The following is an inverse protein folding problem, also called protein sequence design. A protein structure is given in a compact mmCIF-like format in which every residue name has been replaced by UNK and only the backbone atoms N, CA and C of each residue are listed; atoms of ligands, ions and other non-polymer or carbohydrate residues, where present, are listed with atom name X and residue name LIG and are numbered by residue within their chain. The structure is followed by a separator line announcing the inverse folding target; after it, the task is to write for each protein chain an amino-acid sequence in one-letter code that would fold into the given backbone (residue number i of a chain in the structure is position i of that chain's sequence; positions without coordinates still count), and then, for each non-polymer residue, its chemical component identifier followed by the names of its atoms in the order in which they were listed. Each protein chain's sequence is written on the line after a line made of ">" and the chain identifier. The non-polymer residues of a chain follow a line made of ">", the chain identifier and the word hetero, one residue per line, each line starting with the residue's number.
data_IF_532238162456
#
_entry.id   IF_532238162456
#
_cell.length_a   1.000
_cell.length_b   1.000
_cell.length_c   1.000
_cell.angle_alpha   90.00
_cell.angle_beta   90.00
_cell.angle_gamma   90.00
#
_symmetry.space_group_name_H-M   'P 1'
#
loop_
_entity.id
_entity.type
_entity.pdbx_description
1 polymer ?
#
# COMPACT_ATOMS: atom_id res chain seq x y z
N UNK A 1 0.42 21.35 22.37
CA UNK A 1 1.36 20.33 21.43
C UNK A 1 1.40 18.92 21.94
N UNK A 2 1.71 18.66 23.02
CA UNK A 2 2.00 16.75 23.38
C UNK A 2 0.50 16.45 23.32
N UNK A 3 -0.79 17.17 23.70
CA UNK A 3 -1.71 16.13 23.47
C UNK A 3 -2.09 15.91 22.05
N UNK A 4 -1.42 17.16 20.96
CA UNK A 4 -2.14 16.75 19.83
C UNK A 4 -1.16 15.54 18.64
N UNK A 5 0.21 15.86 19.29
CA UNK A 5 0.91 14.51 18.73
C UNK A 5 0.06 13.29 18.90
N UNK A 6 0.27 13.47 20.75
CA UNK A 6 -0.41 11.85 21.47
C UNK A 6 -1.87 11.17 20.60
N UNK A 7 -2.91 12.46 20.41
CA UNK A 7 -4.17 11.95 19.87
C UNK A 7 -3.37 12.04 17.95
N UNK A 8 -2.21 12.37 17.48
CA UNK A 8 -2.33 11.67 16.42
C UNK A 8 -1.51 10.52 16.16
N UNK A 9 -0.38 10.39 16.87
CA UNK A 9 0.09 8.79 17.36
C UNK A 9 -1.26 8.07 17.73
N UNK A 10 -2.23 8.30 18.61
CA UNK A 10 -3.30 7.35 18.58
C UNK A 10 -4.03 6.87 17.34
N UNK A 11 -4.25 7.92 16.56
CA UNK A 11 -4.87 8.24 15.31
C UNK A 11 -4.48 7.05 14.19
N UNK A 12 -2.89 6.89 14.54
CA UNK A 12 -2.02 6.42 13.38
C UNK A 12 -2.08 4.26 13.96
N UNK A 13 -1.94 4.78 15.39
CA UNK A 13 -2.30 2.95 15.78
C UNK A 13 -3.33 2.71 15.38
N UNK A 14 -4.72 3.25 15.93
CA UNK A 14 -6.34 3.06 15.31
C UNK A 14 -6.60 2.10 14.18
N UNK A 15 -6.48 3.39 13.33
CA UNK A 15 -5.97 2.68 11.82
C UNK A 15 -5.43 1.82 11.35
N UNK A 16 -4.16 1.65 11.77
CA UNK A 16 -3.53 0.17 11.58
C UNK A 16 -3.85 -1.11 11.90
N UNK A 17 -4.22 -0.90 13.26
CA UNK A 17 -4.98 -1.52 13.98
C UNK A 17 -6.61 -2.02 13.66
N UNK A 18 -7.28 -1.20 13.11
CA UNK A 18 -8.44 -1.01 12.53
C UNK A 18 -8.44 -2.32 11.12
N UNK A 19 -7.28 -1.52 9.96
CA UNK A 19 -7.14 -2.17 8.63
C UNK A 19 -6.53 -3.78 9.07
N UNK A 20 -5.59 -4.26 10.08
CA UNK A 20 -5.15 -5.61 10.14
C UNK A 20 -6.58 -5.95 10.64
N UNK A 21 -6.96 -5.53 11.54
CA UNK A 21 -8.53 -6.70 11.95
C UNK A 21 -9.58 -6.67 10.54
N UNK A 22 -9.65 -5.71 9.91
CA UNK A 22 -10.45 -5.80 8.61
C UNK A 22 -9.78 -6.90 7.74
N UNK A 23 -8.31 -6.80 7.62
CA UNK A 23 -7.61 -8.25 6.50
C UNK A 23 -8.09 -9.58 7.43
N UNK A 24 -7.19 -9.74 8.58
CA UNK A 24 -7.46 -10.74 9.63
C UNK A 24 -9.15 -11.48 9.23
N UNK A 25 -10.04 -10.23 9.66
CA UNK A 25 -11.13 -11.01 10.13
C UNK A 25 -12.12 -11.39 8.46
N UNK A 26 -11.70 -10.21 7.76
CA UNK A 26 -12.68 -10.63 6.45
C UNK A 26 -12.36 -11.59 5.80
N UNK A 27 -11.14 -12.26 5.74
CA UNK A 27 -10.53 -13.66 4.98
C UNK A 27 -11.82 -15.01 4.94
N UNK A 28 -11.41 -15.03 6.19
CA UNK A 28 -12.58 -16.61 7.04
C UNK A 28 -14.03 -16.17 6.88
N UNK A 29 -14.50 -14.65 6.99
CA UNK A 29 -15.76 -14.54 6.75
C UNK A 29 -16.45 -14.74 5.68
N UNK A 30 -15.48 -13.49 4.41
CA UNK A 30 -15.98 -14.30 3.12
C UNK A 30 -16.01 -15.36 2.51
N UNK A 31 -14.61 -16.49 2.92
CA UNK A 31 -14.71 -17.46 2.88
C UNK A 31 -15.74 -18.41 3.36
N UNK A 32 -16.22 -18.52 3.96
CA UNK A 32 -17.28 -19.19 5.05
C UNK A 32 -18.52 -18.91 3.85
N UNK A 33 -19.00 -17.37 3.48
CA UNK A 33 -20.40 -17.26 3.38
C UNK A 33 -20.75 -17.41 1.76
N UNK A 34 -18.93 -17.09 0.98
CA UNK A 34 -18.95 -17.24 -0.80
C UNK A 34 -18.29 -18.51 -1.22
N UNK A 35 -17.67 -18.91 -0.26
CA UNK A 35 -16.51 -19.88 -0.78
C UNK A 35 -15.58 -19.68 -1.45
N UNK A 36 -14.56 -20.13 -1.82
CA UNK A 36 -13.59 -20.00 -2.34
C UNK A 36 -13.46 -19.35 -3.54
N UNK A 37 -14.21 -19.89 -4.77
CA UNK A 37 -14.32 -19.72 -6.20
C UNK A 37 -14.92 -17.93 -6.36
N UNK A 38 -16.11 -17.98 -5.48
CA UNK A 38 -16.87 -16.42 -5.37
C UNK A 38 -16.02 -15.31 -5.26
N UNK A 39 -15.42 -16.03 -3.87
CA UNK A 39 -14.55 -14.82 -2.77
C UNK A 39 -13.01 -14.64 -4.11
N UNK A 40 -12.31 -15.52 -4.71
CA UNK A 40 -11.89 -15.42 -5.45
C UNK A 40 -12.46 -14.08 -6.68
N UNK A 41 -13.25 -14.49 -7.38
CA UNK A 41 -13.83 -13.45 -8.36
C UNK A 41 -13.87 -12.15 -7.98
N UNK A 42 -14.47 -12.30 -6.65
CA UNK A 42 -14.82 -10.45 -5.86
C UNK A 42 -13.24 -9.68 -5.30
N UNK A 43 -12.63 -10.90 -5.44
CA UNK A 43 -10.75 -10.13 -4.91
C UNK A 43 -9.81 -9.87 -6.64
N UNK A 44 -10.27 -10.71 -7.46
CA UNK A 44 -9.76 -10.09 -9.06
C UNK A 44 -11.00 -8.78 -8.97
N UNK A 45 -11.91 -9.05 -9.30
CA UNK A 45 -13.06 -7.35 -9.46
C UNK A 45 -12.44 -6.46 -8.86
N UNK A 46 -12.05 -6.56 -7.08
CA UNK A 46 -11.71 -5.61 -6.55
C UNK A 46 -10.29 -4.97 -6.61
N UNK A 47 -9.54 -6.06 -7.68
CA UNK A 47 -8.27 -5.62 -7.88
C UNK A 47 -7.92 -4.69 -9.08
N UNK A 48 -8.64 -4.67 -9.92
CA UNK A 48 -8.77 -4.22 -11.18
C UNK A 48 -8.97 -2.26 -10.74
N UNK A 49 -10.25 -2.10 -9.70
CA UNK A 49 -10.56 -0.56 -9.85
C UNK A 49 -9.46 0.00 -8.59
N UNK A 50 -8.57 -0.81 -7.81
CA UNK A 50 -7.29 -0.04 -6.56
C UNK A 50 -6.56 0.29 -7.70
N UNK A 51 -6.26 0.14 -9.30
CA UNK A 51 -4.86 1.39 -10.11
C UNK A 51 -5.58 2.42 -10.28
N UNK A 52 -6.94 2.88 -9.99
CA UNK A 52 -7.26 3.95 -9.82
C UNK A 52 -6.83 4.78 -8.85
N UNK A 53 -6.39 4.46 -7.58
CA UNK A 53 -6.03 4.44 -6.11
C UNK A 53 -4.30 5.14 -7.17
N UNK A 54 -4.10 5.03 -8.11
CA UNK A 54 -1.92 5.39 -8.36
C UNK A 54 -2.49 7.19 -8.95
N UNK A 55 -3.82 7.79 -9.41
CA UNK A 55 -4.37 8.76 -9.74
C UNK A 55 -4.03 9.78 -8.52
N UNK A 56 -3.89 9.14 -7.57
CA UNK A 56 -3.68 10.33 -6.06
C UNK A 56 -1.95 10.40 -6.16
N UNK A 57 -1.41 9.47 -6.91
CA UNK A 57 0.53 9.76 -6.45
C UNK A 57 0.75 11.22 -6.35
N UNK A 58 0.89 11.01 -5.06
CA UNK A 58 1.24 12.40 -4.62
C UNK A 58 0.45 13.50 -5.03
N UNK A 59 -0.55 13.92 -5.71
CA UNK A 59 -1.11 14.87 -5.59
C UNK A 59 -2.09 14.89 -4.81
N UNK A 60 -2.95 14.17 -3.78
CA UNK A 60 -3.34 14.51 -2.15
C UNK A 60 -2.29 15.43 -1.39
N UNK A 61 -1.08 14.23 -1.22
CA UNK A 61 -0.21 14.90 -0.10
C UNK A 61 0.70 16.39 -0.51
N UNK A 62 0.99 16.87 -1.65
CA UNK A 62 1.35 18.11 -2.56
C UNK A 62 0.06 19.18 -2.18
N UNK A 63 -0.90 18.55 -2.97
CA UNK A 63 -2.13 19.53 -2.57
C UNK A 63 -2.14 19.65 -0.90
N UNK A 64 -2.02 18.86 0.07
CA UNK A 64 -2.30 18.67 1.54
C UNK A 64 -1.11 19.99 2.20
N UNK A 65 -0.38 19.80 1.56
CA UNK A 65 1.45 20.51 2.05
C UNK A 65 0.75 22.60 1.51
N UNK A 66 0.27 22.77 0.34
CA UNK A 66 0.40 24.10 -0.47
C UNK A 66 -0.96 24.38 0.44
N UNK A 67 -1.99 23.33 0.73
CA UNK A 67 -3.51 24.03 2.02
C UNK A 67 -2.81 24.28 3.09
N UNK A 68 -1.70 23.50 4.04
CA UNK A 68 -1.17 23.79 5.08
C UNK A 68 -0.23 25.51 5.04
N UNK A 69 0.19 25.59 3.65
CA UNK A 69 1.21 26.63 3.65
C UNK A 69 0.24 28.07 3.17
N UNK A 70 -1.31 27.97 2.82
CA UNK A 70 -1.67 28.91 2.37
C UNK A 70 -2.53 29.35 3.70
N UNK A 71 -3.48 28.41 4.32
CA UNK A 71 -3.66 28.48 5.72
C UNK A 71 -2.79 28.90 6.40
N UNK A 72 -1.60 28.97 6.67
CA UNK A 72 -0.67 29.36 7.83
C UNK A 72 -0.11 30.78 7.36
N UNK A 73 -0.31 31.01 5.95
CA UNK A 73 -0.36 32.78 5.35
C UNK A 73 -1.46 33.39 5.55
N UNK A 74 -2.97 32.60 5.88
CA UNK A 74 -4.58 33.01 6.69
C UNK A 74 -5.14 33.52 4.76
N UNK A 75 -4.39 33.07 3.88
CA UNK A 75 -4.71 33.35 2.61
C UNK A 75 -6.05 31.98 2.13
N UNK A 76 -7.19 32.19 2.84
CA UNK A 76 -8.03 31.68 3.08
C UNK A 76 -8.75 31.56 1.57
N UNK A 77 -9.17 32.60 1.41
CA UNK A 77 -9.70 31.98 -0.53
C UNK A 77 -9.17 31.67 -1.44
N UNK A 78 -7.21 31.49 -1.52
CA UNK A 78 -6.70 30.95 -2.11
C UNK A 78 -6.76 29.30 -2.01
N UNK A 79 -6.82 28.97 -0.47
CA UNK A 79 -6.60 27.78 -0.23
C UNK A 79 -8.23 27.03 -0.49
N UNK A 80 -9.33 27.56 -0.39
CA UNK A 80 -10.31 27.40 -0.69
C UNK A 80 -10.76 26.91 -2.39
N UNK A 81 -9.92 27.96 -3.16
CA UNK A 81 -9.95 27.83 -4.76
C UNK A 81 -9.15 26.35 -4.69
N UNK A 82 -7.67 26.30 -4.03
CA UNK A 82 -6.85 25.21 -4.52
C UNK A 82 -7.95 23.83 -4.36
N UNK A 83 -8.74 24.05 -2.76
CA UNK A 83 -9.00 22.14 -2.83
C UNK A 83 -10.26 21.98 -3.64
N UNK A 84 -10.97 23.33 -4.09
CA UNK A 84 -11.97 23.18 -5.18
C UNK A 84 -11.04 22.16 -6.36
N UNK A 85 -10.00 23.23 -6.93
CA UNK A 85 -8.83 22.46 -7.70
C UNK A 85 -8.88 21.10 -7.97
N UNK A 86 -8.48 20.42 -6.47
CA UNK A 86 -8.17 19.36 -6.35
C UNK A 86 -9.55 18.26 -6.12
N UNK A 87 -10.12 18.38 -6.07
CA UNK A 87 -11.64 17.77 -6.27
C UNK A 87 -12.08 17.42 -7.62
N UNK A 88 -11.81 18.85 -8.55
CA UNK A 88 -12.01 18.47 -9.33
C UNK A 88 -11.18 17.91 -10.58
N UNK A 89 -10.12 17.85 -9.89
CA UNK A 89 -9.02 16.63 -10.82
C UNK A 89 -8.92 15.84 -10.23
N UNK A 90 -9.11 15.18 -9.05
CA UNK A 90 -9.66 13.45 -8.78
C UNK A 90 -10.52 13.22 -9.47
N UNK A 91 -11.47 13.93 -9.51
CA UNK A 91 -12.88 13.51 -10.38
C UNK A 91 -12.62 13.46 -11.88
N UNK A 92 -12.30 14.53 -12.50
CA UNK A 92 -11.69 14.57 -13.90
C UNK A 92 -10.61 13.42 -14.20
N UNK A 93 -9.47 13.74 -13.73
CA UNK A 93 -8.06 12.69 -13.99
C UNK A 93 -9.15 10.89 -13.94
N UNK A 94 -9.66 10.93 -12.24
CA UNK A 94 -10.45 9.52 -12.50
C UNK A 94 -11.40 9.16 -13.15
N UNK A 95 -12.46 9.79 -13.62
CA UNK A 95 -13.11 9.73 -14.94
C UNK A 95 -12.58 9.20 -16.20
N UNK A 96 -11.39 9.98 -16.72
CA UNK A 96 -10.64 10.04 -18.10
C UNK A 96 -10.13 8.35 -17.76
N UNK A 97 -9.53 8.01 -16.63
CA UNK A 97 -8.89 6.79 -16.21
C UNK A 97 -10.03 5.59 -16.39
N UNK A 98 -11.33 5.80 -15.62
CA UNK A 98 -12.02 4.52 -15.23
C UNK A 98 -12.71 4.31 -16.66
N UNK A 99 -12.71 5.70 -17.49
CA UNK A 99 -13.34 5.00 -18.82
C UNK A 99 -12.53 4.33 -19.66
N UNK A 100 -10.71 4.68 -19.49
CA UNK A 100 -9.69 3.92 -20.62
C UNK A 100 -10.15 2.36 -19.52
N UNK A 101 -9.58 2.51 -18.64
CA UNK A 101 -9.94 1.22 -17.90
C UNK A 101 -11.15 -0.05 -18.46
N UNK A 102 -12.57 0.88 -18.27
CA UNK A 102 -13.31 -0.60 -18.77
C UNK A 102 -13.81 -0.37 -20.34
N UNK A 103 -12.70 0.74 -21.25
CA UNK A 103 -12.42 0.76 -22.23
C UNK A 103 -11.67 -0.51 -22.39
N UNK A 104 -10.65 -1.20 -22.25
CA UNK A 104 -9.57 -1.69 -22.43
C UNK A 104 -9.80 -2.97 -21.55
N UNK A 105 -10.95 -3.09 -20.78
CA UNK A 105 -11.51 -4.42 -19.90
C UNK A 105 -12.56 -5.14 -21.05
N UNK A 106 -13.23 -3.93 -21.43
CA UNK A 106 -14.81 -4.27 -22.46
C UNK A 106 -14.28 -5.06 -23.79
N UNK A 107 -12.96 -4.56 -24.52
CA UNK A 107 -11.94 -4.85 -25.84
C UNK A 107 -11.55 -6.42 -25.01
N UNK A 108 -11.00 -6.23 -24.51
CA UNK A 108 -10.03 -7.90 -23.90
C UNK A 108 -11.44 -8.73 -23.52
N UNK A 109 -12.66 -8.20 -23.41
CA UNK A 109 -13.42 -9.50 -22.66
C UNK A 109 -12.87 -9.87 -21.23
N UNK A 110 -12.60 -9.11 -20.51
CA UNK A 110 -12.09 -9.43 -18.69
C UNK A 110 -12.47 -10.83 -18.08
N UNK A 111 -14.31 -10.97 -18.21
CA UNK A 111 -14.31 -12.26 -17.96
C UNK A 111 -14.01 -13.60 -18.58
N UNK A 112 -13.80 -13.55 -19.35
CA UNK A 112 -13.49 -14.67 -20.07
C UNK A 112 -11.56 -14.72 -19.76
N UNK A 113 -10.61 -14.20 -20.00
CA UNK A 113 -9.62 -14.35 -19.50
C UNK A 113 -9.38 -14.25 -17.91
N UNK A 114 -10.08 -13.50 -17.36
CA UNK A 114 -9.72 -14.29 -15.58
C UNK A 114 -10.47 -15.30 -15.54
N UNK A 115 -11.29 -15.56 -16.06
CA UNK A 115 -11.49 -16.95 -15.86
C UNK A 115 -12.93 -16.38 -14.73
N UNK A 116 -13.50 -15.72 -14.63
CA UNK A 116 -15.31 -15.57 -13.99
C UNK A 116 -16.09 -16.37 -14.33
N UNK A 117 -16.53 -17.10 -13.74
CA UNK A 117 -18.03 -18.27 -13.98
C UNK A 117 -18.92 -18.18 -12.45
N UNK A 118 -18.78 -18.09 -11.61
CA UNK A 118 -19.51 -17.54 -10.82
C UNK A 118 -20.65 -16.67 -10.18
N UNK A 119 -20.15 -15.29 -10.56
CA UNK A 119 -20.20 -14.23 -11.04
C UNK A 119 -20.77 -13.91 -12.39
N UNK A 120 -22.48 -13.65 -12.23
CA UNK A 120 -23.06 -13.55 -14.12
C UNK A 120 -22.05 -12.43 -14.37
N UNK A 121 -22.01 -12.10 -15.94
CA UNK A 121 -21.36 -10.79 -16.69
C UNK A 121 -21.77 -9.43 -15.95
N UNK A 122 -23.32 -9.56 -16.30
CA UNK A 122 -23.70 -8.33 -16.39
C UNK A 122 -23.46 -7.80 -14.45
N UNK A 123 -22.98 -9.08 -13.77
CA UNK A 123 -23.12 -8.84 -12.18
C UNK A 123 -21.81 -8.04 -11.90
N UNK A 124 -20.49 -8.87 -12.77
CA UNK A 124 -19.07 -8.77 -12.68
C UNK A 124 -18.91 -7.38 -13.12
N UNK A 125 -19.77 -6.56 -14.42
CA UNK A 125 -19.14 -5.05 -15.23
C UNK A 125 -20.29 -4.54 -13.92
N UNK A 126 -21.28 -4.50 -13.20
CA UNK A 126 -21.87 -3.33 -12.31
C UNK A 126 -21.16 -3.56 -10.89
N UNK A 127 -20.72 -4.45 -10.50
CA UNK A 127 -19.47 -4.72 -9.47
C UNK A 127 -18.50 -3.49 -9.89
N UNK A 128 -17.92 -4.21 -10.67
CA UNK A 128 -16.68 -2.91 -11.13
C UNK A 128 -16.55 -1.86 -11.44
N UNK A 129 -18.31 -1.19 -11.85
CA UNK A 129 -18.28 0.02 -11.78
C UNK A 129 -18.55 1.09 -10.66
N UNK A 130 -19.53 -0.04 -9.97
CA UNK A 130 -19.58 0.72 -8.54
C UNK A 130 -18.18 0.60 -7.46
N UNK A 131 -17.85 -0.32 -7.75
CA UNK A 131 -16.57 -0.45 -7.25
C UNK A 131 -15.21 0.61 -7.74
N UNK A 132 -15.29 0.96 -8.91
CA UNK A 132 -14.80 2.48 -9.51
C UNK A 132 -15.02 3.76 -8.69
N UNK A 133 -16.20 3.56 -8.94
CA UNK A 133 -16.77 4.97 -8.13
C UNK A 133 -16.62 5.08 -6.36
N UNK A 134 -16.75 3.47 -6.02
CA UNK A 134 -16.27 3.46 -4.37
C UNK A 134 -14.93 3.86 -4.52
N UNK A 135 -13.39 3.70 -5.06
CA UNK A 135 -12.02 4.27 -5.56
C UNK A 135 -12.17 5.52 -5.36
N UNK A 136 -13.08 6.63 -6.26
CA UNK A 136 -13.49 7.42 -6.73
C UNK A 136 -13.33 8.25 -5.26
N UNK A 137 -14.48 7.99 -4.73
CA UNK A 137 -15.33 8.59 -3.74
C UNK A 137 -14.08 8.23 -2.05
N UNK A 138 -13.12 7.17 -2.32
CA UNK A 138 -11.98 7.41 -1.60
C UNK A 138 -10.60 7.97 -1.33
N UNK A 139 -11.03 8.87 -3.01
CA UNK A 139 -9.64 9.18 -3.42
C UNK A 139 -10.19 10.89 -2.90
N UNK A 140 -11.63 10.91 -3.05
CA UNK A 140 -12.00 12.46 -2.83
C UNK A 140 -12.03 12.52 -1.02
N UNK A 141 -12.10 11.26 -0.30
CA UNK A 141 -12.29 11.55 1.26
C UNK A 141 -10.60 11.30 1.73
N UNK A 142 -9.77 11.05 0.89
CA UNK A 142 -8.17 11.27 1.32
C UNK A 142 -7.90 12.76 1.28
N UNK A 143 -8.65 13.38 -0.01
CA UNK A 143 -8.10 14.61 -0.33
C UNK A 143 -9.11 15.69 0.95
N UNK A 144 -10.16 15.53 1.44
CA UNK A 144 -10.64 16.48 2.36
C UNK A 144 -9.80 16.16 4.23
N UNK A 145 -9.08 14.57 4.15
CA UNK A 145 -8.47 14.51 5.27
C UNK A 145 -7.19 15.85 5.58
N UNK A 146 -7.14 16.15 4.57
CA UNK A 146 -5.93 17.30 4.25
C UNK A 146 -6.36 18.63 4.85
N UNK A 147 -7.70 18.98 5.23
CA UNK A 147 -8.65 20.11 6.12
C UNK A 147 -8.53 20.56 6.89
N UNK A 148 -8.67 19.45 7.99
CA UNK A 148 -8.26 19.44 9.62
C UNK A 148 -6.90 19.43 9.79
N UNK A 149 -5.58 18.70 8.79
CA UNK A 149 -4.29 18.91 9.11
C UNK A 149 -3.69 20.33 8.90
N UNK A 150 -4.23 21.17 8.04
CA UNK A 150 -3.92 22.55 7.22
C UNK A 150 -4.61 23.12 8.73
N UNK A 151 -5.14 22.84 9.47
CA UNK A 151 -5.82 23.51 10.78
C UNK A 151 -4.94 23.23 11.74
N UNK A 152 -4.10 22.45 11.64
CA UNK A 152 -3.72 21.60 12.85
C UNK A 152 -3.94 20.77 13.76
N UNK A 153 -4.90 20.00 13.32
CA UNK A 153 -5.44 19.01 13.49
C UNK A 153 -5.23 17.34 12.43
N UNK A 154 -4.20 17.11 13.22
CA UNK A 154 -3.33 15.92 12.40
C UNK A 154 -4.36 14.49 12.66
N UNK A 155 -5.44 14.31 13.66
CA UNK A 155 -6.28 13.42 14.15
C UNK A 155 -7.23 13.23 13.25
N UNK A 156 -8.18 14.34 13.42
CA UNK A 156 -9.61 14.26 12.75
C UNK A 156 -9.98 14.12 11.51
N UNK A 157 -9.01 14.07 10.36
CA UNK A 157 -9.14 13.28 8.95
C UNK A 157 -9.10 11.83 9.17
N UNK A 158 -8.01 11.47 10.08
CA UNK A 158 -7.47 10.22 10.26
C UNK A 158 -8.49 9.04 11.08
N UNK A 159 -9.06 9.40 11.63
CA UNK A 159 -10.33 9.29 12.83
C UNK A 159 -11.62 8.90 11.52
N UNK A 160 -11.50 10.16 10.96
CA UNK A 160 -12.92 9.69 10.52
C UNK A 160 -12.48 8.68 9.17
N UNK A 161 -11.51 8.54 8.37
CA UNK A 161 -11.25 7.62 7.58
C UNK A 161 -11.76 6.43 7.88
N UNK A 162 -10.92 6.17 9.26
CA UNK A 162 -10.87 4.55 9.73
C UNK A 162 -11.97 4.06 10.50
N UNK A 163 -12.80 5.17 11.04
CA UNK A 163 -14.35 5.11 11.31
C UNK A 163 -15.12 4.11 9.92
N UNK A 164 -14.93 5.25 9.29
CA UNK A 164 -15.33 4.86 7.71
C UNK A 164 -15.35 3.46 7.51
N UNK A 165 -14.02 3.05 7.31
CA UNK A 165 -13.57 2.11 6.62
C UNK A 165 -14.43 0.70 7.90
N UNK A 166 -14.52 0.91 9.41
CA UNK A 166 -14.95 0.07 10.22
C UNK A 166 -16.17 -0.06 9.92
N UNK A 167 -17.13 0.90 9.82
CA UNK A 167 -18.36 0.78 9.30
C UNK A 167 -18.60 0.37 8.14
N UNK A 168 -17.44 0.43 7.17
CA UNK A 168 -17.72 -0.25 5.74
C UNK A 168 -17.51 -2.01 6.33
N UNK A 169 -16.49 -2.24 6.98
CA UNK A 169 -16.13 -3.90 7.28
C UNK A 169 -17.75 -4.21 7.94
N UNK A 170 -18.03 -3.63 8.89
CA UNK A 170 -19.44 -4.17 9.72
C UNK A 170 -20.72 -4.52 8.76
N UNK A 171 -21.05 -3.39 7.94
CA UNK A 171 -21.98 -3.74 7.45
C UNK A 171 -21.92 -4.48 6.02
N UNK A 172 -20.77 -4.44 5.14
CA UNK A 172 -20.28 -5.81 3.98
C UNK A 172 -20.12 -7.08 5.18
N UNK A 173 -19.98 -7.43 6.33
CA UNK A 173 -20.34 -8.70 7.06
C UNK A 173 -21.37 -8.95 6.83
N UNK A 174 -22.40 -8.22 7.43
CA UNK A 174 -24.00 -8.33 7.73
C UNK A 174 -24.59 -8.49 6.09
N UNK A 175 -24.11 -7.82 5.49
CA UNK A 175 -24.77 -8.23 3.72
C UNK A 175 -24.43 -9.35 3.79
N UNK A 176 -23.07 -9.71 3.93
CA UNK A 176 -22.33 -11.37 3.09
C UNK A 176 -23.16 -12.10 4.04
N UNK A 177 -23.17 -11.74 5.01
CA UNK A 177 -24.63 -13.01 6.31
C UNK A 177 -25.67 -13.30 6.09
N UNK A 178 -26.24 -12.48 5.21
CA UNK A 178 -27.98 -12.16 4.66
C UNK A 178 -28.12 -13.26 3.31
N UNK A 179 -26.36 -13.61 2.51
CA UNK A 179 -26.18 -14.20 1.06
C UNK A 179 -26.25 -12.96 0.08
N UNK A 180 -25.96 -11.74 0.37
CA UNK A 180 -26.05 -11.15 -0.87
C UNK A 180 -24.69 -11.04 -1.31
N UNK A 181 -24.95 -11.11 -2.95
CA UNK A 181 -23.91 -11.13 -3.98
C UNK A 181 -23.03 -9.92 -4.02
N UNK A 182 -21.68 -10.15 -5.13
CA UNK A 182 -20.77 -9.05 -5.21
C UNK A 182 -21.21 -7.59 -5.65
N UNK A 183 -22.72 -7.57 -6.50
CA UNK A 183 -22.85 -6.06 -6.66
C UNK A 183 -23.61 -5.38 -5.90
N UNK A 184 -24.38 -6.36 -4.79
CA UNK A 184 -24.99 -5.81 -3.93
C UNK A 184 -24.31 -5.32 -2.65
N UNK A 185 -22.94 -5.78 -2.33
CA UNK A 185 -22.11 -5.60 -1.51
C UNK A 185 -21.33 -4.29 -2.15
N UNK A 186 -20.89 -4.41 -3.34
CA UNK A 186 -20.67 -3.02 -4.23
C UNK A 186 -20.87 -1.94 -3.98
N UNK A 187 -22.04 -1.90 -4.46
CA UNK A 187 -23.37 -1.11 -4.04
C UNK A 187 -23.28 -0.23 -2.36
N UNK A 188 -22.87 -1.21 -1.29
CA UNK A 188 -23.34 -1.32 0.10
C UNK A 188 -21.77 0.08 -0.02
N UNK A 189 -20.43 -0.57 -0.25
CA UNK A 189 -19.30 0.16 -0.17
C UNK A 189 -19.75 1.86 -0.69
N UNK A 190 -19.76 1.71 -1.65
CA UNK A 190 -20.12 2.68 -2.66
C UNK A 190 -21.25 4.16 -1.77
N UNK A 191 -22.33 3.19 -1.73
CA UNK A 191 -23.29 4.09 -0.39
C UNK A 191 -22.38 4.47 0.74
N UNK A 192 -22.08 3.67 1.58
CA UNK A 192 -21.13 4.09 2.83
C UNK A 192 -20.39 5.17 2.25
N UNK A 193 -19.34 4.39 1.73
CA UNK A 193 -18.26 6.05 1.30
C UNK A 193 -18.83 6.79 0.74
N UNK A 194 -19.66 7.35 0.12
CA UNK A 194 -20.65 8.21 -0.46
C UNK A 194 -21.52 9.37 0.87
N UNK A 195 -21.80 8.56 1.58
CA UNK A 195 -22.60 9.22 2.79
C UNK A 195 -21.66 9.68 3.59
N UNK A 196 -20.59 8.66 4.04
CA UNK A 196 -19.16 9.40 4.61
C UNK A 196 -18.80 10.13 4.26
N UNK A 197 -18.31 10.68 3.03
CA UNK A 197 -17.52 12.14 2.38
C UNK A 197 -18.45 12.67 2.38
N UNK A 198 -19.83 12.72 1.91
CA UNK A 198 -20.91 13.98 2.16
C UNK A 198 -20.91 14.20 3.48
N UNK A 199 -21.13 13.52 4.59
CA UNK A 199 -20.93 13.97 6.05
C UNK A 199 -20.02 14.89 6.26
N UNK A 200 -18.53 14.35 5.91
CA UNK A 200 -17.06 14.85 5.94
C UNK A 200 -17.25 15.97 5.46
N UNK A 201 -17.62 16.43 4.41
CA UNK A 201 -17.87 17.35 3.37
C UNK A 201 -18.93 18.71 3.89
N UNK A 202 -19.44 18.54 4.31
CA UNK A 202 -20.75 19.42 5.42
C UNK A 202 -20.45 19.39 6.35
N UNK A 203 -19.55 18.40 7.11
CA UNK A 203 -19.27 18.78 8.39
C UNK A 203 -17.97 20.08 8.47
N UNK A 204 -17.26 20.00 7.52
CA UNK A 204 -15.98 21.09 7.13
C UNK A 204 -16.61 22.00 6.92
N UNK A 205 -17.20 21.88 5.90
CA UNK A 205 -18.23 23.47 5.38
C UNK A 205 -18.87 24.46 6.47
N UNK A 206 -19.42 23.61 7.54
CA UNK A 206 -19.78 24.04 8.63
C UNK A 206 -18.76 25.06 9.63
N UNK A 207 -18.01 23.88 9.79
CA UNK A 207 -16.57 24.11 10.66
C UNK A 207 -16.10 25.14 10.31
N UNK A 208 -15.05 25.02 9.41
CA UNK A 208 -14.49 25.50 8.50
C UNK A 208 -14.68 26.61 7.59
N UNK A 209 -14.77 28.21 7.97
CA UNK A 209 -15.49 29.40 7.54
C UNK A 209 -14.68 29.14 5.54
N UNK A 210 -13.49 28.80 5.23
CA UNK A 210 -12.70 28.91 4.61
C UNK A 210 -13.49 27.77 3.44
N UNK A 211 -14.16 26.73 3.78
CA UNK A 211 -14.21 25.35 3.10
C UNK A 211 -15.79 26.05 2.80
N UNK A 212 -16.45 26.85 3.19
CA UNK A 212 -17.36 27.08 2.83
C UNK A 212 -17.20 27.89 1.65
N UNK A 213 -16.27 28.53 1.33
CA UNK A 213 -16.08 29.31 0.26
C UNK A 213 -15.53 27.85 -1.26
N UNK A 214 -15.31 27.33 -0.72
CA UNK A 214 -14.93 26.30 -2.12
C UNK A 214 -15.86 26.22 -3.29
N UNK A 215 -15.55 26.51 -4.13
CA UNK A 215 -16.16 26.92 -5.73
C UNK A 215 -15.39 25.45 -6.64
N UNK A 216 -16.30 24.74 -7.49
CA UNK A 216 -16.19 23.86 -7.90
C UNK A 216 -15.67 24.40 -9.53
N UNK A 217 -14.46 24.55 -9.88
CA UNK A 217 -13.41 24.97 -11.16
C UNK A 217 -12.91 24.25 -11.99
N UNK A 218 -12.55 25.41 -13.04
CA UNK A 218 -11.69 24.16 -14.45
C UNK A 218 -10.53 24.12 -13.47
N UNK A 219 -10.05 23.24 -13.69
CA UNK A 219 -8.42 22.44 -13.05
C UNK A 219 -7.28 23.31 -14.08
N UNK A 220 -6.29 24.29 -13.82
CA UNK A 220 -5.57 24.41 -13.93
C UNK A 220 -4.02 24.02 -13.73
N UNK A 221 -3.75 23.05 -14.77
CA UNK A 221 -3.35 21.99 -15.41
C UNK A 221 -1.97 23.00 -14.59
N UNK A 222 -1.47 23.75 -15.50
CA UNK A 222 -0.58 25.15 -14.86
C UNK A 222 -0.25 25.43 -13.80
N UNK A 223 -1.09 25.27 -12.63
CA UNK A 223 -0.90 25.62 -11.38
C UNK A 223 -0.24 24.70 -10.18
N UNK A 224 -0.39 22.91 -10.70
CA UNK A 224 -0.13 21.79 -10.34
C UNK A 224 1.15 21.13 -11.11
N UNK A 225 1.48 21.88 -12.56
CA UNK A 225 2.91 21.29 -12.82
C UNK A 225 3.85 21.35 -11.80
N UNK A 226 4.47 22.45 -11.22
CA UNK A 226 5.73 22.56 -9.92
C UNK A 226 5.63 21.46 -9.36
N UNK A 227 4.16 20.85 -8.64
CA UNK A 227 4.52 20.03 -8.15
C UNK A 227 4.64 18.63 -8.36
N UNK A 228 3.85 18.07 -9.70
CA UNK A 228 4.56 16.95 -10.21
C UNK A 228 6.05 16.31 -10.39
N UNK A 229 6.41 17.43 -10.77
CA UNK A 229 7.96 17.24 -10.82
C UNK A 229 8.42 16.23 -9.26
N UNK A 230 8.65 16.80 -8.39
CA UNK A 230 9.20 16.10 -7.05
C UNK A 230 8.14 14.92 -6.56
N UNK A 231 7.29 14.75 -7.12
CA UNK A 231 5.91 13.79 -6.58
C UNK A 231 6.13 12.41 -7.59
N UNK A 232 6.64 12.45 -8.87
CA UNK A 232 7.19 11.46 -9.81
C UNK A 232 7.94 10.32 -9.17
N UNK A 233 9.06 10.84 -8.22
CA UNK A 233 9.43 9.35 -7.47
C UNK A 233 8.47 8.68 -6.02
N UNK A 234 7.57 9.52 -5.83
CA UNK A 234 7.13 9.01 -4.83
C UNK A 234 5.58 8.35 -5.56
N UNK A 235 5.38 8.37 -6.62
CA UNK A 235 4.69 7.92 -7.27
C UNK A 235 5.09 6.19 -7.58
N UNK A 236 6.33 6.56 -8.67
CA UNK A 236 7.41 5.25 -8.87
C UNK A 236 7.46 4.42 -7.30
N UNK A 237 7.31 4.72 -6.38
CA UNK A 237 7.28 3.91 -5.28
C UNK A 237 6.15 3.47 -5.48
N UNK A 238 5.16 3.94 -5.05
CA UNK A 238 3.57 3.82 -5.81
C UNK A 238 3.20 2.96 -6.43
N UNK A 239 3.38 3.44 -7.52
CA UNK A 239 3.09 2.46 -8.53
C UNK A 239 3.92 1.04 -8.81
N UNK A 240 5.02 1.09 -8.62
CA UNK A 240 5.71 -0.26 -8.35
C UNK A 240 5.13 -1.42 -7.56
N UNK A 241 4.48 -0.65 -6.23
CA UNK A 241 4.16 -1.32 -4.80
C UNK A 241 2.51 -1.94 -6.06
N UNK A 242 1.40 -0.79 -6.42
CA UNK A 242 0.59 -1.62 -7.01
C UNK A 242 0.46 -2.62 -7.85
N UNK A 243 1.82 -2.67 -9.01
CA UNK A 243 2.36 -3.42 -9.75
C UNK A 243 2.11 -4.40 -8.85
N UNK A 244 3.61 -4.96 -7.90
CA UNK A 244 3.28 -6.23 -6.79
C UNK A 244 2.28 -6.70 -6.63
N UNK A 245 1.79 -5.85 -6.25
CA UNK A 245 0.21 -6.45 -5.17
C UNK A 245 -0.65 -6.89 -6.19
N UNK A 246 -0.81 -5.97 -6.97
CA UNK A 246 -2.09 -5.80 -7.87
C UNK A 246 -2.06 -6.81 -8.79
N UNK A 247 -0.64 -6.36 -9.95
CA UNK A 247 -0.39 -7.19 -10.67
C UNK A 247 -0.14 -8.90 -10.61
N UNK A 248 0.18 -9.01 -9.39
CA UNK A 248 0.72 -10.86 -8.79
C UNK A 248 -0.65 -11.39 -8.91
N UNK A 249 -1.59 -10.67 -8.19
CA UNK A 249 -3.24 -10.94 -8.26
C UNK A 249 -4.06 -11.36 -9.53
N UNK A 250 -3.82 -10.65 -10.74
CA UNK A 250 -4.36 -10.36 -11.86
C UNK A 250 -3.25 -11.23 -12.67
N UNK A 251 -1.95 -11.51 -12.53
CA UNK A 251 -1.77 -12.69 -13.54
C UNK A 251 -1.91 -14.30 -12.50
N UNK A 252 -2.12 -13.98 -11.48
CA UNK A 252 -2.64 -15.46 -10.85
C UNK A 252 -4.52 -15.89 -11.33
N UNK A 253 -4.98 -14.63 -11.51
CA UNK A 253 -6.54 -14.95 -12.14
C UNK A 253 -6.32 -15.44 -13.50
N UNK A 254 -5.59 -14.53 -14.33
CA UNK A 254 -5.65 -15.43 -15.52
C UNK A 254 -5.03 -16.59 -16.11
N UNK A 255 -4.00 -16.57 -15.42
CA UNK A 255 -2.79 -17.91 -15.97
C UNK A 255 -3.82 -19.03 -15.26
N UNK A 256 -4.05 -18.92 -13.91
CA UNK A 256 -4.68 -19.70 -12.93
C UNK A 256 -5.75 -19.93 -12.82
N UNK A 257 -6.44 -19.52 -11.65
CA UNK A 257 -8.34 -19.51 -11.52
C UNK A 257 -8.28 -18.63 -10.41
N UNK A 258 -9.92 -18.28 -10.00
CA UNK A 258 -9.88 -17.28 -8.53
C UNK A 258 -9.46 -18.23 -7.90
N UNK A 259 -9.66 -19.65 -7.24
CA UNK A 259 -9.16 -20.44 -6.00
C UNK A 259 -7.67 -20.06 -5.67
N UNK A 260 -6.90 -20.15 -6.93
CA UNK A 260 -5.42 -19.55 -6.69
C UNK A 260 -5.40 -18.20 -6.41
N UNK A 261 -5.95 -17.39 -6.42
CA UNK A 261 -5.91 -16.23 -5.79
C UNK A 261 -6.28 -15.61 -4.63
N UNK A 262 -7.24 -16.70 -3.75
CA UNK A 262 -7.65 -16.80 -2.68
C UNK A 262 -6.30 -17.48 -1.97
N UNK A 263 -5.87 -18.74 -1.97
CA UNK A 263 -4.54 -18.84 -1.98
C UNK A 263 -3.50 -18.11 -1.78
N UNK A 264 -3.24 -17.69 -2.48
CA UNK A 264 -2.11 -17.00 -2.58
C UNK A 264 -2.35 -15.53 -2.17
N UNK A 265 -3.36 -14.58 -1.94
CA UNK A 265 -3.76 -13.61 -0.96
C UNK A 265 -3.72 -13.57 0.52
N UNK A 266 -3.98 -14.86 0.49
CA UNK A 266 -4.22 -15.46 1.96
C UNK A 266 -2.37 -15.61 2.77
N UNK A 267 -1.70 -16.62 2.17
CA UNK A 267 -0.35 -16.49 2.10
C UNK A 267 0.70 -14.88 2.32
N UNK A 268 0.46 -14.07 1.11
CA UNK A 268 0.76 -13.13 0.85
C UNK A 268 0.63 -12.17 2.13
N UNK A 269 -0.53 -12.45 2.43
CA UNK A 269 -1.24 -11.66 3.80
C UNK A 269 -0.42 -12.06 5.10
N UNK A 270 0.02 -13.33 5.35
CA UNK A 270 0.73 -13.67 6.69
C UNK A 270 2.52 -13.12 6.11
N UNK A 271 2.66 -13.41 5.09
CA UNK A 271 4.23 -13.18 4.26
C UNK A 271 4.39 -11.26 4.81
N UNK A 272 3.51 -10.63 4.71
CA UNK A 272 3.60 -8.96 4.90
C UNK A 272 3.82 -8.65 6.47
N UNK A 273 3.21 -9.76 7.52
CA UNK A 273 3.90 -8.76 8.79
C UNK A 273 5.28 -9.43 8.88
N UNK A 274 5.93 -9.27 8.26
CA UNK A 274 7.37 -9.43 8.31
C UNK A 274 8.10 -8.32 7.89
N UNK A 275 7.70 -7.68 6.88
CA UNK A 275 7.44 -6.46 6.14
C UNK A 275 7.07 -5.47 7.43
N UNK A 276 5.85 -5.27 8.17
CA UNK A 276 5.25 -4.90 8.72
C UNK A 276 6.37 -4.15 9.44
N UNK A 277 7.14 -5.15 10.66
CA UNK A 277 8.06 -5.45 11.57
C UNK A 277 9.28 -4.86 10.89
N UNK A 278 9.95 -5.25 9.73
CA UNK A 278 10.93 -4.21 8.97
C UNK A 278 10.70 -2.91 9.00
N UNK A 279 9.33 -2.14 8.52
CA UNK A 279 8.73 -0.89 8.39
C UNK A 279 9.14 -0.30 9.72
N UNK A 280 8.26 -0.75 10.80
CA UNK A 280 8.28 -0.30 12.32
C UNK A 280 10.02 0.37 12.59
N UNK A 281 10.76 -0.93 12.36
CA UNK A 281 12.17 -0.32 12.65
C UNK A 281 12.79 0.22 11.88
N UNK A 282 12.73 0.51 10.11
CA UNK A 282 13.15 1.62 9.72
C UNK A 282 12.69 3.16 9.98
N UNK A 283 11.36 3.15 10.27
CA UNK A 283 10.94 4.02 10.53
C UNK A 283 11.38 5.00 11.88
N UNK A 284 11.96 3.91 13.00
CA UNK A 284 12.65 4.51 14.24
C UNK A 284 14.39 5.02 13.74
N UNK A 285 14.71 4.72 12.67
CA UNK A 285 16.25 4.49 12.72
C UNK A 285 15.82 6.46 11.61
N UNK A 286 14.78 6.16 10.86
CA UNK A 286 14.93 7.12 9.79
C UNK A 286 15.45 8.31 10.18
N UNK A 287 15.10 9.17 11.21
CA UNK A 287 15.55 10.74 11.65
C UNK A 287 16.64 10.60 12.32
N UNK A 288 17.09 9.57 12.67
CA UNK A 288 18.75 9.08 13.26
C UNK A 288 20.03 9.26 12.60
N UNK A 289 19.54 8.76 11.25
CA UNK A 289 20.27 8.75 10.06
C UNK A 289 19.80 10.40 9.49
N UNK A 290 18.66 10.68 9.12
CA UNK A 290 18.83 11.84 8.48
C UNK A 290 19.83 12.89 8.93
N UNK A 291 19.67 12.42 10.36
CA UNK A 291 20.40 13.46 11.52
C UNK A 291 22.63 13.50 11.33
N UNK A 292 22.41 12.14 11.27
CA UNK A 292 23.77 11.13 11.11
C UNK A 292 24.15 11.89 9.93
N UNK A 293 23.67 12.31 9.30
CA UNK A 293 23.85 12.17 7.35
C UNK A 293 23.97 14.07 6.36
N UNK A 294 22.75 14.23 7.69
CA UNK A 294 22.98 16.02 7.62
C UNK A 294 24.24 16.85 8.16
N UNK A 295 24.81 16.08 9.30
CA UNK A 295 26.03 16.57 10.56
C UNK A 295 27.46 16.09 9.70
N UNK A 296 27.34 15.20 8.86
CA UNK A 296 28.77 14.23 7.88
C UNK A 296 29.22 13.83 8.79
N UNK A 297 29.14 13.28 9.40
CA UNK A 297 28.90 12.22 10.80
C UNK A 297 28.90 10.74 9.80
N UNK A 298 29.64 10.28 8.87
CA UNK A 298 29.51 9.12 8.18
C UNK A 298 29.92 7.80 8.94
N UNK A 299 30.86 8.26 9.81
CA UNK A 299 30.97 7.19 10.79
C UNK A 299 29.97 6.71 11.72
N UNK A 300 28.76 7.27 12.32
CA UNK A 300 27.53 6.85 13.02
C UNK A 300 26.58 6.72 11.87
N UNK A 301 26.69 7.17 10.44
CA UNK A 301 25.80 6.65 9.69
C UNK A 301 25.98 5.62 9.50
N UNK A 302 27.20 4.55 9.27
CA UNK A 302 27.36 3.83 8.81
C UNK A 302 27.59 2.34 9.74
N UNK A 303 27.64 2.98 11.24
CA UNK A 303 27.50 2.10 11.76
C UNK A 303 25.46 2.27 12.76
N UNK A 304 24.96 2.88 12.33
CA UNK A 304 23.33 3.07 12.19
C UNK A 304 22.86 1.87 11.32
N UNK A 305 23.57 2.35 9.92
CA UNK A 305 22.96 1.76 8.58
C UNK A 305 23.32 0.13 8.97
N UNK A 306 24.72 -0.54 9.42
CA UNK A 306 24.81 -2.26 9.24
C UNK A 306 23.89 -2.36 10.36
N UNK A 307 23.79 -1.90 11.88
CA UNK A 307 22.96 -2.69 12.89
C UNK A 307 21.84 -2.84 12.42
N UNK A 308 21.04 -1.63 11.60
CA UNK A 308 19.99 -1.74 11.20
C UNK A 308 19.58 -2.87 10.26
N UNK A 309 20.57 -2.92 9.48
CA UNK A 309 20.02 -4.08 7.99
C UNK A 309 20.44 -5.61 9.21
N UNK A 310 21.55 -5.51 9.86
CA UNK A 310 21.96 -6.58 11.11
C UNK A 310 20.08 -6.98 11.53
N UNK A 311 19.98 -6.05 12.26
CA UNK A 311 18.38 -6.55 13.48
C UNK A 311 17.38 -6.46 12.63
N UNK A 312 17.44 -6.18 11.18
CA UNK A 312 16.37 -6.44 10.30
C UNK A 312 16.19 -7.78 9.49
N UNK A 313 17.54 -7.90 9.11
CA UNK A 313 18.08 -9.41 8.44
C UNK A 313 17.18 -10.36 9.35
N UNK A 314 18.17 -10.47 10.33
CA UNK A 314 18.08 -11.63 11.83
C UNK A 314 16.54 -11.67 12.32
N UNK A 315 15.82 -10.30 12.43
CA UNK A 315 14.09 -10.48 12.56
C UNK A 315 13.60 -11.03 11.89
N UNK A 316 14.11 -10.87 10.29
CA UNK A 316 12.92 -11.73 9.04
C UNK A 316 13.53 -13.06 9.02
N UNK A 317 14.51 -13.46 9.17
CA UNK A 317 15.33 -14.67 9.70
C UNK A 317 14.28 -15.52 10.52
N UNK A 318 14.34 -14.84 11.77
CA UNK A 318 13.78 -15.53 12.62
C UNK A 318 12.24 -15.70 12.64
N UNK A 319 11.61 -14.89 12.23
CA UNK A 319 9.88 -14.54 11.62
C UNK A 319 9.68 -15.62 10.73
N UNK A 320 10.66 -15.59 9.65
CA UNK A 320 10.54 -16.81 8.11
C UNK A 320 10.60 -18.18 8.92
N UNK A 321 11.22 -18.62 10.44
CA UNK A 321 11.26 -20.08 10.64
C UNK A 321 9.94 -20.26 11.36
N UNK A 322 10.01 -18.74 12.29
CA UNK A 322 8.55 -18.78 12.97
C UNK A 322 7.14 -19.36 12.27
N UNK A 323 7.17 -18.69 11.24
CA UNK A 323 6.05 -18.93 9.93
C UNK A 323 5.96 -20.21 9.41
N UNK A 324 7.23 -20.80 8.95
CA UNK A 324 7.67 -22.23 8.29
C UNK A 324 6.93 -23.37 9.05
N UNK A 325 7.45 -22.75 10.42
CA UNK A 325 6.93 -23.84 11.69
C UNK A 325 5.37 -23.82 12.06
N UNK A 326 5.24 -22.50 11.79
CA UNK A 326 3.52 -22.07 12.82
C UNK A 326 2.65 -22.31 11.82
N UNK A 327 3.21 -21.69 10.64
CA UNK A 327 1.79 -21.07 9.66
C UNK A 327 1.28 -21.77 8.98
N UNK A 328 1.17 -22.80 8.89
CA UNK A 328 0.39 -23.85 8.99
C UNK A 328 -1.46 -24.17 9.59
N UNK A 329 -0.21 -23.81 11.07
CA UNK A 329 -1.50 -24.21 11.86
C UNK A 329 -2.12 -22.72 12.15
N UNK A 330 -1.59 -21.34 11.80
CA UNK A 330 -1.87 -20.35 11.96
C UNK A 330 -3.28 -20.49 10.77
N UNK A 331 -3.10 -20.84 9.43
CA UNK A 331 -3.64 -21.21 8.04
C UNK A 331 -4.86 -22.11 8.44
N UNK A 332 -4.40 -22.96 9.34
CA UNK A 332 -5.89 -24.40 9.06
C UNK A 332 -6.58 -23.29 10.43
N UNK A 333 -6.41 -22.64 11.72
CA UNK A 333 -7.00 -22.13 12.45
C UNK A 333 -7.93 -20.90 11.62
N UNK A 334 -7.07 -20.32 10.98
CA UNK A 334 -7.60 -18.85 10.54
C UNK A 334 -8.66 -19.46 9.40
N UNK A 335 -7.99 -19.63 8.23
CA UNK A 335 -9.21 -20.06 7.31
C UNK A 335 -10.26 -21.22 7.10
N UNK A 336 -9.92 -21.82 8.69
CA UNK A 336 -11.09 -23.01 9.14
C UNK A 336 -10.62 -24.23 8.56
N UNK A 337 -9.31 -24.52 7.86
CA UNK A 337 -8.91 -25.85 7.01
C UNK A 337 -9.02 -25.86 5.67
N UNK A 338 -10.13 -24.63 5.00
CA UNK A 338 -9.92 -24.32 4.05
C UNK A 338 -8.88 -24.34 2.90
N UNK A 339 -7.93 -23.54 3.63
CA UNK A 339 -6.60 -23.03 2.99
C UNK A 339 -5.43 -23.61 4.16
N UNK A 340 -4.65 -24.68 2.91
CA UNK A 340 -3.58 -25.39 3.78
C UNK A 340 -2.14 -24.78 2.96
N UNK A 341 -1.48 -24.47 3.75
CA UNK A 341 -0.16 -23.94 3.07
C UNK A 341 0.65 -25.14 2.01
N UNK A 342 0.39 -24.54 0.90
CA UNK A 342 1.33 -24.91 -0.47
C UNK A 342 2.62 -25.04 -0.37
N UNK A 343 3.27 -25.83 -0.61
CA UNK A 343 5.07 -25.92 -0.35
C UNK A 343 5.13 -26.68 -1.85
N UNK A 344 6.11 -26.02 -2.69
CA UNK A 344 7.45 -24.94 -1.99
C UNK A 344 6.87 -23.75 -1.71
N UNK A 345 5.14 -23.34 -2.14
CA UNK A 345 5.31 -22.05 -2.42
C UNK A 345 5.55 -20.53 -1.10
N UNK A 346 5.13 -21.37 0.09
CA UNK A 346 4.80 -20.74 0.79
C UNK A 346 6.30 -20.02 1.48
N UNK A 347 7.46 -21.48 1.72
CA UNK A 347 8.60 -21.07 1.66
C UNK A 347 9.07 -19.73 0.87
N UNK A 348 8.88 -20.35 -0.31
CA UNK A 348 9.29 -18.99 -1.14
C UNK A 348 9.29 -17.63 -0.77
N UNK A 349 7.98 -17.86 -0.94
CA UNK A 349 6.90 -16.31 -0.30
C UNK A 349 7.81 -15.80 0.80
N UNK A 350 7.99 -16.44 1.96
CA UNK A 350 8.56 -16.16 3.19
C UNK A 350 9.94 -15.85 2.70
N UNK A 351 10.25 -16.79 1.65
CA UNK A 351 12.35 -16.02 1.47
C UNK A 351 12.36 -14.41 1.17
N UNK A 352 11.23 -14.10 0.25
CA UNK A 352 11.48 -12.88 -0.10
C UNK A 352 11.59 -11.51 0.88
N UNK A 353 11.04 -11.97 2.28
CA UNK A 353 11.45 -11.35 3.54
C UNK A 353 13.06 -10.93 3.30
N UNK A 354 13.56 -11.84 3.42
CA UNK A 354 15.22 -12.04 3.58
C UNK A 354 15.42 -10.50 2.57
N UNK A 355 15.63 -10.29 0.75
CA UNK A 355 16.16 -9.68 0.66
C UNK A 355 15.42 -7.93 0.46
N UNK A 356 14.44 -8.64 0.46
CA UNK A 356 13.34 -7.08 1.43
C UNK A 356 13.96 -6.80 2.42
N UNK A 357 14.25 -7.01 3.25
CA UNK A 357 14.45 -6.55 4.73
C UNK A 357 15.97 -6.19 4.64
N UNK A 358 16.92 -6.47 3.49
CA UNK A 358 17.90 -5.53 3.26
C UNK A 358 17.91 -4.61 2.52
N UNK A 359 16.91 -4.46 1.20
CA UNK A 359 17.26 -3.53 0.24
C UNK A 359 16.28 -2.26 0.59
N UNK A 360 14.94 -2.51 1.78
CA UNK A 360 14.48 -1.64 2.19
C UNK A 360 15.15 -0.59 3.25
N UNK A 361 15.66 -1.20 4.11
CA UNK A 361 16.65 -1.11 5.57
C UNK A 361 17.88 0.14 4.24
N UNK A 362 18.46 -0.75 3.74
CA UNK A 362 19.77 0.29 2.65
C UNK A 362 18.50 1.20 2.13
N UNK A 363 17.44 1.08 1.71
CA UNK A 363 17.01 2.35 0.76
C UNK A 363 16.48 3.61 1.60
N UNK A 364 16.48 3.78 3.12
CA UNK A 364 16.20 4.73 4.32
C UNK A 364 17.77 5.13 3.72
N UNK A 365 18.73 5.49 3.50
CA UNK A 365 19.88 5.80 3.56
C UNK A 365 20.01 6.60 2.45
N UNK A 366 19.22 6.54 1.21
CA UNK A 366 19.38 7.45 0.04
C UNK A 366 17.62 8.36 0.27
N UNK A 367 16.75 7.79 1.02
CA UNK A 367 15.68 8.95 1.32
C UNK A 367 15.51 9.96 2.31
N UNK A 368 16.76 9.55 3.60
CA UNK A 368 17.53 10.46 4.33
C UNK A 368 17.61 11.69 3.51
N UNK A 369 18.31 11.91 2.85
CA UNK A 369 18.73 12.48 1.70
C UNK A 369 17.74 12.93 0.34
N UNK A 370 16.61 12.96 0.62
CA UNK A 370 16.04 13.02 -0.86
C UNK A 370 16.53 12.56 -2.08
N UNK A 371 17.77 11.72 -2.28
CA UNK A 371 17.90 10.87 -3.59
C UNK A 371 17.16 9.52 -3.58
N UNK A 372 16.00 9.64 -3.95
CA UNK A 372 15.40 8.58 -3.43
C UNK A 372 14.69 8.30 -5.08
N UNK A 373 15.27 9.06 -5.94
CA UNK A 373 14.41 9.18 -7.44
C UNK A 373 15.05 7.89 -8.21
N UNK A 374 16.52 7.87 -8.15
CA UNK A 374 17.04 6.30 -8.57
C UNK A 374 16.40 4.86 -7.95
N UNK A 375 16.02 5.07 -6.69
CA UNK A 375 15.66 3.95 -6.30
C UNK A 375 14.15 3.57 -6.96
N UNK A 376 13.09 4.78 -6.44
CA UNK A 376 12.05 4.72 -7.33
C UNK A 376 12.20 4.24 -8.72
N UNK A 377 12.89 4.44 -9.50
CA UNK A 377 12.71 3.95 -10.71
C UNK A 377 13.27 2.17 -10.75
N UNK A 378 14.20 2.04 -10.02
CA UNK A 378 14.91 0.68 -10.00
C UNK A 378 13.84 -0.44 -9.49
N UNK A 379 13.01 0.15 -8.87
CA UNK A 379 11.82 -0.14 -8.32
C UNK A 379 10.82 -0.54 -8.97
N UNK A 380 10.68 0.16 -10.03
CA UNK A 380 9.49 -0.09 -11.50
C UNK A 380 9.96 -1.09 -12.29
N UNK A 381 11.31 -0.92 -12.63
CA UNK A 381 12.08 -1.48 -13.35
C UNK A 381 12.09 -3.28 -12.93
N UNK A 382 12.30 -3.12 -11.60
CA UNK A 382 12.33 -4.59 -10.57
C UNK A 382 10.82 -4.94 -10.78
N UNK A 383 9.89 -4.25 -10.22
CA UNK A 383 8.28 -4.73 -10.52
C UNK A 383 7.91 -5.34 -11.52
N UNK A 384 8.69 -4.70 -12.52
CA UNK A 384 8.25 -4.77 -13.87
C UNK A 384 8.95 -6.20 -14.18
N UNK A 385 10.01 -6.19 -13.94
CA UNK A 385 10.77 -7.68 -14.13
C UNK A 385 10.18 -8.73 -13.83
N UNK A 386 9.98 -8.99 -12.82
CA UNK A 386 9.37 -9.50 -11.72
C UNK A 386 8.08 -10.56 -12.27
N UNK A 387 6.78 -9.60 -12.70
CA UNK A 387 5.70 -9.79 -13.68
C UNK A 387 6.08 -10.41 -14.59
N UNK A 388 7.19 -9.73 -15.78
CA UNK A 388 7.76 -10.70 -17.09
C UNK A 388 8.00 -11.73 -16.27
N UNK A 389 8.94 -11.85 -15.58
CA UNK A 389 9.64 -13.23 -14.95
C UNK A 389 8.10 -14.29 -14.64
N UNK A 390 7.70 -13.60 -13.85
CA UNK A 390 5.96 -14.47 -13.38
C UNK A 390 5.08 -14.76 -14.17
N UNK A 391 4.90 -14.31 -15.86
CA UNK A 391 4.27 -14.78 -17.38
C UNK A 391 5.21 -15.90 -17.15
N UNK A 392 6.46 -15.94 -17.40
CA UNK A 392 7.16 -17.00 -17.89
C UNK A 392 7.10 -18.37 -17.38
N UNK A 393 6.52 -17.80 -15.53
CA UNK A 393 7.03 -19.34 -14.28
C UNK A 393 6.18 -19.90 -14.11
N UNK A 394 5.04 -19.35 -14.18
CA UNK A 394 3.62 -19.29 -13.89
C UNK A 394 3.15 -20.78 -14.67
N UNK A 395 3.32 -20.71 -16.12
CA UNK A 395 2.89 -22.12 -16.90
C UNK A 395 3.75 -23.36 -16.09
N UNK A 396 4.49 -23.13 -15.58
CA UNK A 396 5.32 -23.90 -15.26
C UNK A 396 5.53 -24.80 -13.80
N UNK A 397 5.80 -24.01 -13.41
CA UNK A 397 5.96 -23.93 -11.43
C UNK A 397 4.73 -23.35 -10.57
N UNK A 398 3.64 -23.02 -11.53
CA UNK A 398 2.23 -22.54 -10.74
C UNK A 398 2.61 -21.16 -10.00
N UNK A 399 1.77 -21.04 -8.71
CA UNK A 399 2.27 -20.29 -7.62
C UNK A 399 3.45 -20.04 -7.40
N UNK A 400 4.50 -21.17 -7.63
CA UNK A 400 5.45 -20.69 -7.10
C UNK A 400 6.35 -20.01 -7.68
N UNK A 401 6.20 -20.02 -9.19
CA UNK A 401 6.46 -19.14 -10.29
C UNK A 401 6.34 -17.79 -9.95
N UNK A 402 5.19 -17.16 -9.76
CA UNK A 402 4.88 -15.91 -8.93
C UNK A 402 5.40 -15.69 -7.59
N UNK A 403 6.11 -16.35 -6.84
CA UNK A 403 6.72 -15.72 -5.67
C UNK A 403 8.23 -16.08 -6.10
N UNK A 404 8.89 -17.04 -7.25
CA UNK A 404 10.43 -16.70 -7.58
C UNK A 404 10.87 -15.72 -8.38
N UNK A 405 9.25 -14.78 -9.15
CA UNK A 405 9.33 -13.74 -10.13
C UNK A 405 9.56 -12.91 -8.95
N UNK A 406 8.70 -12.66 -7.59
CA UNK A 406 8.65 -11.26 -6.57
C UNK A 406 10.20 -11.51 -5.92
N UNK A 407 10.76 -13.13 -5.75
CA UNK A 407 12.28 -13.09 -5.15
C UNK A 407 13.02 -12.44 -6.06
N UNK A 408 13.02 -12.58 -7.34
CA UNK A 408 14.35 -12.20 -8.31
C UNK A 408 14.26 -11.26 -8.04
N UNK A 409 12.78 -10.30 -8.42
CA UNK A 409 12.51 -8.63 -8.10
C UNK A 409 13.38 -8.02 -7.07
N UNK A 410 13.25 -8.74 -5.76
CA UNK A 410 13.90 -8.06 -4.44
C UNK A 410 15.15 -8.56 -4.46
N UNK A 411 15.77 -9.60 -5.10
CA UNK A 411 17.26 -9.35 -4.92
C UNK A 411 17.90 -8.73 -5.96
N UNK A 412 16.84 -8.67 -7.25
CA UNK A 412 17.57 -7.33 -8.35
C UNK A 412 17.67 -5.66 -7.62
N UNK A 413 16.54 -5.56 -6.30
CA UNK A 413 16.56 -4.04 -5.88
C UNK A 413 17.85 -4.39 -4.57
N UNK A 414 18.11 -5.85 -3.85
CA UNK A 414 19.16 -5.35 -3.10
C UNK A 414 20.42 -5.32 -4.33
N UNK A 415 20.50 -5.71 -5.04
CA UNK A 415 21.90 -5.22 -5.82
C UNK A 415 21.94 -3.78 -6.37
N UNK A 416 21.19 -3.23 -6.74
CA UNK A 416 20.96 -1.66 -6.63
C UNK A 416 21.26 -0.58 -6.07
N UNK A 417 20.00 -1.38 -4.73
CA UNK A 417 19.85 -0.35 -3.69
C UNK A 417 21.72 -0.02 -2.96
N UNK A 418 21.95 -1.37 -3.14
CA UNK A 418 23.31 -1.50 -2.12
C UNK A 418 24.58 -0.47 -3.17
N UNK A 419 24.64 -0.90 -4.46
CA UNK A 419 25.35 0.61 -5.24
C UNK A 419 25.09 1.72 -4.84
N UNK A 420 23.60 2.03 -4.30
CA UNK A 420 23.57 3.49 -3.78
C UNK A 420 23.82 3.71 -3.07
N UNK A 421 23.55 2.79 -1.76
CA UNK A 421 23.40 3.23 -0.55
C UNK A 421 24.76 3.36 -0.20
N UNK A 422 26.06 2.80 -0.58
CA UNK A 422 27.26 2.90 -0.88
C UNK A 422 28.22 4.49 -1.28
N UNK A 423 27.18 4.26 -2.92
CA UNK A 423 27.88 5.66 -3.24
C UNK A 423 27.51 6.65 -2.51
N UNK A 424 26.54 6.69 -1.29
CA UNK A 424 26.12 7.74 -0.35
C UNK A 424 27.03 7.80 0.99
N UNK A 425 27.20 6.27 1.28
CA UNK A 425 28.59 5.99 2.49
C UNK A 425 29.60 5.55 1.74
N UNK A 426 30.64 6.81 1.45
CA UNK A 426 31.50 6.39 0.87
C UNK A 426 33.04 6.01 1.09
N UNK A 427 32.62 5.99 2.55
CA UNK A 427 34.00 4.80 3.48
C UNK A 427 33.33 3.25 3.65
N UNK A 428 32.18 3.02 3.30
CA UNK A 428 31.81 1.34 3.01
C UNK A 428 32.10 0.70 1.83
N UNK A 429 32.80 -0.30 2.57
CA UNK A 429 32.72 -1.49 1.32
C UNK A 429 32.01 -2.70 0.99
N UNK A 430 31.84 -3.21 0.45
CA UNK A 430 30.56 -4.67 0.25
C UNK A 430 31.82 -5.56 0.99
N UNK A 431 32.78 -5.67 1.29
CA UNK A 431 33.51 -6.54 2.18
C UNK A 431 33.64 -6.32 3.53
N UNK A 432 33.42 -5.27 3.59
CA UNK A 432 33.14 -4.94 5.19
C UNK A 432 31.84 -5.29 5.70
N UNK A 433 30.61 -4.83 4.55
CA UNK A 433 29.42 -4.49 5.23
C UNK A 433 28.48 -6.13 5.19
N UNK A 434 28.85 -7.10 4.41
CA UNK A 434 28.06 -8.49 4.26
C UNK A 434 28.94 -9.19 5.57
N UNK A 435 30.38 -9.22 6.39
CA UNK A 435 30.98 -9.45 7.73
C UNK A 435 30.04 -8.82 8.75
N UNK A 436 29.45 -7.71 8.57
CA UNK A 436 28.85 -7.00 9.75
C UNK A 436 28.01 -7.36 9.80
N UNK A 437 26.55 -8.31 8.72
CA UNK A 437 25.53 -8.38 9.15
C UNK A 437 25.59 -9.26 9.53
N UNK A 438 26.22 -10.31 9.70
CA UNK A 438 26.40 -12.01 9.48
C UNK A 438 27.14 -12.57 10.75
N UNK A 439 28.14 -11.92 11.38
CA UNK A 439 29.00 -11.79 12.02
C UNK A 439 29.18 -11.05 13.89
N UNK A 440 28.98 -9.59 13.21
CA UNK A 440 29.47 -8.45 14.13
C UNK A 440 28.69 -8.42 15.22
N UNK A 441 27.72 -9.40 16.43
CA UNK A 441 27.28 -9.16 17.59
C UNK A 441 27.37 -8.63 19.28
N UNK A 442 29.00 -8.22 18.94
CA UNK A 442 29.98 -7.71 19.88
C UNK A 442 28.94 -6.10 20.31
N UNK A 443 28.61 -5.71 20.04
CA UNK A 443 27.13 -4.82 20.69
C UNK A 443 26.37 -4.74 21.41
N UNK A 444 25.64 -6.24 21.21
CA UNK A 444 25.15 -6.78 22.12
C UNK A 444 25.39 -6.71 23.69
N UNK A 445 26.52 -7.22 23.80
CA UNK A 445 27.24 -6.84 25.24
C UNK A 445 27.54 -6.00 26.02
N UNK A 446 27.32 -4.91 25.20
CA UNK A 446 27.26 -3.35 25.61
C UNK A 446 25.88 -2.99 26.21
N UNK A 447 24.41 -3.38 25.59
CA UNK A 447 23.69 -3.42 25.89
C UNK A 447 23.07 -3.89 27.19
N UNK A 448 24.00 -5.18 27.86
CA UNK A 448 23.76 -5.77 29.11
C UNK A 448 24.65 -4.94 30.44
N UNK A 449 25.30 -4.07 29.79
CA UNK A 449 25.65 -2.87 31.25
C UNK A 449 24.47 -1.61 30.93
#
# INVERSE_FOLDING_TARGET
>A
MFRRILQSIAASVLGQAGQILIQLISVPLLIQYWGLDYYGEWLLLFTIPSYLSLSDAGLASALSNELLMNISRKEHAKAAQLLGYGMTAIIGFGVIVSVVLALGLHLSDFTTWLKIKYINESDAWLTLLLLMLYVMLALQQELLSAVPRAEGDNAGGRIWITTTRLIEFGVVILMVSQGRKAETVALTYAIVRGMSWLGMFLYYRRHYHWVSQVRIGLFPIASIRHLLGPSLAFFGFAFANSLVLQGSTLLIGAFMTPTYVVIYTTLRTLCNFIRQIINVLTSAIWPELTRALVDHDFSKAILLHRRVCQIAFWSAFLFLIAMEITGGTILSVWTKGTIQPVQPVFTVLLLTALPYSLWNTSATTAISINRHQSIAFAFVMSSLGALAAAIWLIPRYGLAGMAIGLLLGDFFMVVRVFQNSLSILLEERIGKFLPAIIMDFAWLSQLRK
#
